data_IF_532635262501
#
_entry.id   IF_532635262501
#
_cell.length_a   1.000
_cell.length_b   1.000
_cell.length_c   1.000
_cell.angle_alpha   90.00
_cell.angle_beta   90.00
_cell.angle_gamma   90.00
#
_symmetry.space_group_name_H-M   'P 1'
#
loop_
_entity.id
_entity.type
_entity.pdbx_description
1 polymer ?
#
# COMPACT_ATOMS: atom_id res chain seq x y z
N UNK A 1 -27.07 -18.49 13.89
CA UNK A 1 -26.45 -17.67 12.36
C UNK A 1 -25.47 -17.42 12.99
N UNK A 2 -24.16 -18.26 12.54
CA UNK A 2 -22.64 -17.47 12.57
C UNK A 2 -22.89 -16.48 11.39
N UNK A 3 -22.17 -15.48 11.43
CA UNK A 3 -22.05 -14.38 10.93
C UNK A 3 -21.03 -14.98 9.96
N UNK A 4 -21.43 -15.40 8.54
CA UNK A 4 -19.70 -15.22 7.54
C UNK A 4 -19.29 -14.06 7.56
N UNK A 5 -18.06 -13.85 8.04
CA UNK A 5 -17.26 -12.83 7.67
C UNK A 5 -16.96 -13.14 6.48
N UNK A 6 -17.85 -11.60 5.73
CA UNK A 6 -17.20 -11.78 4.33
C UNK A 6 -15.49 -11.10 4.48
N UNK A 7 -14.89 -12.03 3.95
CA UNK A 7 -13.44 -11.69 4.02
C UNK A 7 -13.09 -10.77 3.01
N UNK A 8 -12.78 -9.40 3.36
CA UNK A 8 -12.21 -8.07 2.44
C UNK A 8 -10.68 -9.20 1.64
N UNK A 9 -10.89 -8.05 0.80
CA UNK A 9 -9.80 -8.54 -0.04
C UNK A 9 -8.86 -8.37 1.02
N UNK A 10 -7.70 -9.18 -0.25
CA UNK A 10 -5.93 -9.12 0.06
C UNK A 10 -5.76 -7.56 0.15
N UNK A 11 -5.04 -7.22 1.38
CA UNK A 11 -3.71 -6.17 1.55
C UNK A 11 -2.45 -6.81 1.34
N UNK A 12 -1.33 -5.64 0.47
CA UNK A 12 -0.52 -5.72 0.57
C UNK A 12 0.38 -4.82 0.95
N UNK A 13 1.43 -4.35 2.07
CA UNK A 13 1.91 -3.12 2.36
C UNK A 13 3.14 -3.52 2.19
N UNK A 14 4.33 -2.71 0.86
CA UNK A 14 5.11 -3.27 0.61
C UNK A 14 6.20 -2.14 1.21
N UNK A 15 7.62 -2.24 1.79
CA UNK A 15 8.46 -1.71 2.29
C UNK A 15 9.06 -0.66 0.89
N UNK A 16 8.68 -0.87 0.06
CA UNK A 16 9.72 0.01 -1.05
C UNK A 16 11.11 -1.00 -2.03
N UNK A 17 11.77 -0.71 -3.16
CA UNK A 17 11.99 -1.47 -3.80
C UNK A 17 11.74 -2.79 -4.66
N UNK A 18 10.36 -2.11 -4.49
CA UNK A 18 9.24 -2.99 -5.68
C UNK A 18 9.84 -3.81 -7.13
N UNK A 19 9.50 -4.57 -7.00
CA UNK A 19 10.14 -5.44 -8.42
C UNK A 19 11.00 -5.77 -8.76
N UNK A 20 11.83 -5.59 -7.37
CA UNK A 20 13.57 -5.97 -7.59
C UNK A 20 13.54 -7.65 -6.93
N UNK A 21 14.99 -8.15 -6.90
CA UNK A 21 15.28 -9.28 -6.50
C UNK A 21 14.79 -9.25 -4.74
N UNK A 22 14.28 -10.44 -4.28
CA UNK A 22 13.60 -10.44 -3.39
C UNK A 22 12.12 -10.38 -3.16
N UNK A 23 11.59 -9.58 -3.69
CA UNK A 23 9.88 -9.56 -3.74
C UNK A 23 9.34 -10.73 -4.19
N UNK A 24 9.11 -11.66 -3.03
CA UNK A 24 9.05 -13.08 -3.12
C UNK A 24 7.75 -13.21 -3.34
N UNK A 25 6.67 -12.19 -3.00
CA UNK A 25 5.11 -12.39 -2.76
C UNK A 25 4.52 -11.97 -3.63
N UNK A 26 4.88 -11.17 -4.99
CA UNK A 26 4.51 -10.49 -6.21
C UNK A 26 3.66 -11.76 -6.91
N UNK A 27 4.14 -13.05 -6.85
CA UNK A 27 3.88 -14.48 -7.74
C UNK A 27 3.02 -15.32 -6.95
N UNK A 28 2.77 -15.03 -5.64
CA UNK A 28 1.86 -15.31 -4.83
C UNK A 28 0.05 -14.58 -5.03
N UNK A 29 0.52 -13.11 -4.66
CA UNK A 29 -0.23 -12.22 -4.71
C UNK A 29 -1.39 -12.50 -6.34
N UNK A 30 -0.47 -12.47 -7.31
CA UNK A 30 -1.01 -12.79 -8.40
C UNK A 30 -1.55 -14.24 -8.87
N UNK A 31 -0.84 -15.77 -8.15
CA UNK A 31 -1.79 -16.46 -7.79
C UNK A 31 -3.13 -16.36 -7.36
N UNK A 32 -2.88 -15.50 -6.44
CA UNK A 32 -4.16 -15.71 -5.42
C UNK A 32 -5.45 -14.69 -6.34
N UNK A 33 -5.09 -13.57 -6.98
CA UNK A 33 -5.79 -12.67 -7.85
C UNK A 33 -6.77 -13.56 -8.75
N UNK A 34 -6.16 -14.98 -9.08
CA UNK A 34 -6.61 -15.71 -10.21
C UNK A 34 -6.49 -14.81 -11.65
N UNK A 35 -5.15 -13.56 -11.75
CA UNK A 35 -5.74 -12.06 -12.67
C UNK A 35 -4.21 -12.59 -13.77
N UNK A 36 -4.93 -11.97 -15.07
CA UNK A 36 -3.38 -12.42 -15.70
C UNK A 36 -3.38 -10.66 -16.31
N UNK A 37 -3.65 -9.88 -15.41
CA UNK A 37 -3.60 -8.47 -15.16
C UNK A 37 -3.53 -7.76 -14.33
N UNK A 38 -2.40 -6.74 -14.22
CA UNK A 38 -2.71 -5.54 -12.55
C UNK A 38 -2.45 -4.51 -12.67
N UNK A 39 -3.55 -3.53 -12.45
CA UNK A 39 -3.25 -2.00 -12.23
C UNK A 39 -2.88 -1.44 -11.57
N UNK A 40 -1.90 -0.65 -12.27
CA UNK A 40 -1.25 -0.03 -11.55
C UNK A 40 -1.69 1.84 -11.23
N UNK A 41 -1.31 2.19 -10.37
CA UNK A 41 -1.47 3.54 -9.87
C UNK A 41 -0.03 4.38 -9.71
N UNK A 42 0.23 4.82 -10.87
CA UNK A 42 1.50 5.44 -10.78
C UNK A 42 1.74 7.33 -10.42
N UNK A 43 0.74 7.58 -9.64
CA UNK A 43 0.63 8.57 -9.30
C UNK A 43 1.11 9.56 -8.80
N UNK A 44 2.56 9.02 -7.28
CA UNK A 44 2.73 9.34 -6.70
C UNK A 44 4.10 9.60 -7.36
N UNK A 45 4.31 8.75 -8.30
CA UNK A 45 5.41 9.24 -9.41
C UNK A 45 5.25 10.67 -10.68
N UNK A 46 4.47 11.23 -10.16
CA UNK A 46 4.20 12.48 -11.30
C UNK A 46 5.20 13.58 -11.51
N UNK A 47 5.83 13.43 -10.62
CA UNK A 47 6.84 14.40 -10.04
C UNK A 47 8.02 13.90 -10.64
N UNK A 48 8.21 12.96 -10.70
CA UNK A 48 9.51 12.13 -11.35
C UNK A 48 9.49 11.76 -12.84
N UNK A 49 9.60 10.22 -13.17
CA UNK A 49 9.60 9.90 -14.70
C UNK A 49 8.51 8.91 -14.49
N UNK A 50 7.53 9.07 -14.39
CA UNK A 50 6.02 7.90 -14.06
C UNK A 50 6.39 7.04 -15.30
N UNK A 51 6.65 6.73 -16.26
CA UNK A 51 7.18 5.82 -17.41
C UNK A 51 8.61 5.08 -17.27
N UNK A 52 9.47 5.30 -16.39
CA UNK A 52 10.34 4.33 -15.46
C UNK A 52 9.70 3.45 -14.55
N UNK A 53 8.62 3.98 -13.95
CA UNK A 53 7.75 3.29 -12.59
C UNK A 53 6.87 2.39 -13.41
N UNK A 54 6.20 2.44 -15.14
CA UNK A 54 5.13 2.07 -15.36
C UNK A 54 6.47 0.68 -16.31
N UNK A 55 7.55 1.22 -16.81
CA UNK A 55 8.34 0.31 -17.18
C UNK A 55 8.81 -0.82 -16.74
N UNK A 56 9.18 -0.12 -15.52
CA UNK A 56 9.50 -1.59 -14.17
C UNK A 56 8.95 -2.63 -13.35
N UNK A 57 7.41 -2.15 -13.20
CA UNK A 57 5.78 -2.73 -13.53
C UNK A 57 6.00 -3.86 -14.50
N UNK A 58 5.95 -2.98 -15.64
CA UNK A 58 5.96 -4.28 -17.06
C UNK A 58 6.77 -5.07 -16.85
N UNK A 59 8.06 -4.99 -16.84
CA UNK A 59 8.97 -6.09 -17.37
C UNK A 59 8.97 -6.64 -15.97
N UNK A 60 8.63 -6.28 -15.15
CA UNK A 60 8.41 -7.53 -13.77
C UNK A 60 7.44 -8.30 -13.67
N UNK A 61 6.23 -7.81 -14.03
CA UNK A 61 4.69 -8.50 -14.44
C UNK A 61 5.02 -9.36 -15.48
N UNK A 62 5.61 -9.00 -16.47
CA UNK A 62 6.25 -9.84 -17.74
C UNK A 62 6.39 -11.45 -17.94
N UNK A 63 7.29 -11.35 -16.60
CA UNK A 63 7.64 -12.64 -16.07
C UNK A 63 7.12 -13.37 -15.88
N UNK A 64 5.38 -13.13 -15.61
CA UNK A 64 4.35 -14.05 -14.71
C UNK A 64 3.64 -14.31 -16.17
N UNK A 65 3.85 -13.53 -17.03
CA UNK A 65 2.60 -13.06 -18.56
C UNK A 65 1.57 -12.82 -17.91
N UNK A 66 2.05 -11.48 -17.03
CA UNK A 66 1.05 -10.47 -16.79
C UNK A 66 1.13 -9.60 -17.40
N UNK A 67 0.04 -9.15 -17.80
CA UNK A 67 0.13 -7.30 -18.69
C UNK A 67 0.06 -6.08 -17.55
N UNK A 68 0.36 -5.18 -17.30
CA UNK A 68 -0.11 -3.90 -16.42
C UNK A 68 -0.95 -2.70 -17.23
N UNK A 69 -1.84 -2.88 -16.70
CA UNK A 69 -2.93 -1.54 -17.17
C UNK A 69 -2.80 -0.12 -16.65
N UNK A 70 -2.35 0.83 -16.78
CA UNK A 70 -2.00 2.14 -16.45
C UNK A 70 -3.21 2.62 -15.90
N UNK A 71 -3.71 3.51 -14.72
CA UNK A 71 -4.75 4.43 -14.57
C UNK A 71 -3.58 5.37 -14.60
N UNK A 72 -3.63 6.13 -15.44
CA UNK A 72 -2.67 7.66 -16.50
C UNK A 72 -3.61 8.97 -15.50
N UNK A 73 -3.78 8.89 -13.87
CA UNK A 73 -3.84 9.92 -12.95
C UNK A 73 -2.63 10.71 -12.02
N UNK A 74 -2.66 11.80 -12.80
CA UNK A 74 -1.30 12.16 -12.04
C UNK A 74 -1.74 14.21 -12.01
N UNK A 75 -3.22 14.10 -11.19
CA UNK A 75 -3.64 15.63 -11.09
C UNK A 75 -4.94 15.11 -10.57
N UNK A 76 -4.96 16.37 -9.87
CA UNK A 76 -6.83 16.01 -9.12
C UNK A 76 -8.00 16.11 -10.08
N UNK A 77 -7.49 16.68 -11.10
CA UNK A 77 -8.58 16.71 -12.08
C UNK A 77 -9.00 15.63 -13.23
N UNK A 78 -7.88 14.68 -13.06
CA UNK A 78 -7.94 13.45 -13.91
C UNK A 78 -8.10 12.45 -13.17
N UNK A 79 -8.59 12.27 -11.64
CA UNK A 79 -9.08 11.53 -10.92
C UNK A 79 -10.60 11.66 -10.73
N UNK A 80 -11.12 13.00 -11.05
CA UNK A 80 -12.06 13.59 -10.78
C UNK A 80 -12.70 13.31 -12.36
N UNK A 81 -12.21 13.22 -13.20
CA UNK A 81 -12.57 12.86 -14.90
C UNK A 81 -13.33 11.80 -15.02
N UNK A 82 -14.68 11.64 -15.83
CA UNK A 82 -15.75 10.60 -16.33
C UNK A 82 -15.11 9.80 -16.90
N UNK A 83 -15.00 8.20 -16.29
CA UNK A 83 -14.42 7.32 -16.98
C UNK A 83 -12.92 7.04 -15.99
N UNK A 84 -12.33 8.28 -15.59
CA UNK A 84 -10.83 8.12 -14.78
C UNK A 84 -11.15 6.69 -14.13
N UNK A 85 -11.81 6.31 -13.49
CA UNK A 85 -12.03 4.83 -13.03
C UNK A 85 -12.77 3.36 -13.46
N UNK A 86 -12.56 3.80 -14.97
CA UNK A 86 -13.38 2.77 -15.83
C UNK A 86 -12.49 1.41 -15.67
N UNK A 87 -11.18 1.52 -15.29
CA UNK A 87 -9.94 0.36 -15.76
C UNK A 87 -10.11 -0.48 -14.52
N UNK A 88 -10.43 0.03 -13.52
CA UNK A 88 -10.55 -0.59 -11.97
C UNK A 88 -11.77 -1.59 -11.43
N UNK A 89 -12.91 -0.89 -12.64
CA UNK A 89 -14.46 -1.90 -12.26
C UNK A 89 -14.26 -3.44 -12.23
N UNK A 90 -12.95 -3.79 -13.33
CA UNK A 90 -13.37 -5.41 -13.27
C UNK A 90 -11.83 -5.72 -12.42
N UNK A 91 -10.84 -4.76 -11.92
CA UNK A 91 -9.62 -4.86 -11.38
C UNK A 91 -9.78 -6.42 -10.37
N UNK A 92 -9.13 -7.00 -10.44
CA UNK A 92 -8.43 -7.96 -9.75
C UNK A 92 -7.16 -7.46 -8.28
N UNK A 93 -6.43 -7.19 -8.92
CA UNK A 93 -5.03 -6.50 -8.44
C UNK A 93 -5.19 -5.12 -8.57
N UNK A 94 -4.46 -4.27 -7.91
CA UNK A 94 -4.58 -2.68 -7.86
C UNK A 94 -3.04 -2.88 -7.14
N UNK A 95 -2.36 -2.13 -7.71
CA UNK A 95 -0.89 -1.82 -7.25
C UNK A 95 -0.92 -0.32 -7.18
N UNK A 96 -0.19 0.09 -5.79
CA UNK A 96 0.02 1.95 -5.73
C UNK A 96 1.36 2.11 -5.57
N UNK A 97 1.94 2.83 -6.40
CA UNK A 97 3.69 2.97 -6.87
C UNK A 97 3.76 4.06 -5.61
N UNK A 98 5.47 4.14 -5.45
CA UNK A 98 5.51 5.03 -4.47
C UNK A 98 5.85 6.31 -4.88
N UNK A 99 6.41 7.15 -4.12
CA UNK A 99 6.75 8.78 -4.69
C UNK A 99 6.50 9.53 -3.70
N UNK A 100 5.88 10.67 -3.98
CA UNK A 100 5.48 11.48 -3.77
C UNK A 100 4.33 11.32 -2.64
N UNK A 101 3.91 11.13 -1.59
CA UNK A 101 2.91 10.96 -0.72
C UNK A 101 1.55 11.63 -1.01
N UNK A 102 1.90 13.19 -0.25
CA UNK A 102 1.34 14.19 -0.55
C UNK A 102 0.69 14.57 -1.69
N UNK A 103 1.43 14.44 -2.51
CA UNK A 103 0.46 14.07 -3.83
C UNK A 103 -0.49 13.47 -4.42
N UNK A 104 0.13 11.96 -4.08
CA UNK A 104 -0.68 10.60 -4.34
C UNK A 104 -2.57 10.82 -3.43
N UNK A 105 -1.91 11.79 -2.26
CA UNK A 105 -3.03 11.98 -1.56
C UNK A 105 -3.99 13.17 -2.03
N UNK A 106 -3.45 14.35 -2.28
CA UNK A 106 -4.15 15.13 -2.99
C UNK A 106 -4.84 14.62 -4.17
N UNK A 107 -4.32 14.36 -4.71
CA UNK A 107 -4.91 13.60 -6.15
C UNK A 107 -6.11 12.70 -5.95
N UNK A 108 -5.53 12.03 -5.40
CA UNK A 108 -6.72 10.41 -4.65
C UNK A 108 -8.23 10.59 -3.93
N UNK A 109 -7.84 11.20 -2.80
CA UNK A 109 -8.94 11.66 -1.52
C UNK A 109 -10.20 12.29 -2.17
N UNK A 110 -11.22 11.48 -1.82
CA UNK A 110 -12.26 11.91 -2.15
C UNK A 110 -13.11 12.16 -3.82
N UNK A 111 -12.11 11.13 -4.25
CA UNK A 111 -12.26 10.94 -5.92
C UNK A 111 -12.94 9.70 -6.49
N UNK A 112 -13.52 9.86 -7.83
CA UNK A 112 -14.36 8.39 -8.59
C UNK A 112 -12.88 7.06 -8.14
N UNK A 113 -11.79 7.28 -8.76
CA UNK A 113 -10.59 6.73 -8.52
C UNK A 113 -10.23 6.13 -7.04
N UNK A 114 -10.17 6.93 -6.17
CA UNK A 114 -10.08 6.22 -5.06
C UNK A 114 -11.00 5.15 -4.52
N UNK A 115 -12.28 6.37 -4.78
CA UNK A 115 -13.73 4.97 -4.33
C UNK A 115 -13.62 4.15 -5.40
N UNK A 116 -13.15 3.78 -6.46
CA UNK A 116 -12.63 2.31 -7.23
C UNK A 116 -12.09 1.91 -6.71
N UNK A 117 -10.82 2.08 -6.21
CA UNK A 117 -9.87 1.46 -5.71
C UNK A 117 -10.32 1.08 -4.19
N UNK A 118 -10.97 1.17 -3.67
CA UNK A 118 -11.49 1.12 -2.24
C UNK A 118 -12.70 -0.59 -2.54
N UNK A 119 -13.60 -0.18 -3.70
CA UNK A 119 -14.33 -1.15 -3.96
C UNK A 119 -13.56 -2.36 -4.47
N UNK A 120 -12.48 -2.24 -5.16
CA UNK A 120 -11.54 -3.49 -5.52
C UNK A 120 -11.29 -4.46 -4.30
N UNK A 121 -11.18 -3.82 -3.25
CA UNK A 121 -10.55 -4.35 -2.20
C UNK A 121 -12.15 -5.06 -1.65
N UNK A 122 -13.61 -4.55 -1.25
CA UNK A 122 -14.30 -4.88 -0.52
C UNK A 122 -14.78 -6.15 -1.35
N UNK A 123 -14.82 -5.90 -2.73
CA UNK A 123 -15.15 -7.47 -3.50
C UNK A 123 -14.39 -8.33 -3.72
N UNK A 124 -13.33 -8.46 -2.92
CA UNK A 124 -12.10 -9.69 -2.47
C UNK A 124 -10.84 -9.47 -3.47
N UNK A 125 -10.70 -8.52 -4.63
CA UNK A 125 -9.46 -8.08 -4.87
C UNK A 125 -8.03 -7.21 -4.13
N UNK A 126 -7.35 -7.43 -4.74
CA UNK A 126 -5.68 -7.35 -4.35
C UNK A 126 -5.71 -5.85 -4.11
N UNK A 127 -5.06 -4.78 -3.11
CA UNK A 127 -4.50 -4.00 -2.85
C UNK A 127 -3.01 -4.14 -2.45
N UNK A 128 -2.29 -3.77 -3.10
CA UNK A 128 -0.92 -3.45 -2.46
C UNK A 128 -0.46 -1.79 -2.87
N UNK A 129 0.38 -1.69 -1.87
CA UNK A 129 0.91 0.01 -1.77
C UNK A 129 2.47 -0.54 -2.00
N UNK A 130 2.86 0.31 -2.38
CA UNK A 130 4.71 0.22 -2.30
C UNK A 130 5.12 1.63 -1.78
N UNK A 131 6.18 1.60 -0.90
CA UNK A 131 7.01 2.62 -0.22
C UNK A 131 5.83 3.82 0.30
N UNK A 132 5.53 5.08 -0.65
CA UNK A 132 4.66 5.93 0.21
C UNK A 132 3.34 5.48 -0.23
N UNK A 133 3.12 4.70 -1.20
CA UNK A 133 2.10 3.78 -2.02
C UNK A 133 1.45 3.43 -0.73
N UNK A 134 2.01 2.39 -0.09
CA UNK A 134 1.67 1.94 1.23
C UNK A 134 1.30 2.79 2.45
N UNK A 135 2.19 3.77 2.71
CA UNK A 135 2.21 5.01 3.81
C UNK A 135 0.97 5.40 4.13
N UNK A 136 0.55 5.88 2.44
CA UNK A 136 -0.98 6.72 2.02
C UNK A 136 -1.51 5.98 2.82
N UNK A 137 -1.75 4.47 3.15
CA UNK A 137 -3.61 3.85 3.31
C UNK A 137 -3.48 4.28 4.47
N UNK A 138 -3.08 4.18 5.67
CA UNK A 138 -2.98 4.53 6.74
C UNK A 138 -3.88 5.79 7.02
N UNK A 139 -4.81 6.10 8.02
CA UNK A 139 -5.61 7.46 8.73
C UNK A 139 -4.36 8.69 9.06
N UNK A 140 -3.18 7.97 10.10
CA UNK A 140 -1.66 8.90 10.27
C UNK A 140 -1.28 8.47 9.36
N UNK A 141 -0.56 8.86 8.33
CA UNK A 141 0.73 8.45 7.51
C UNK A 141 2.07 9.35 8.14
N UNK A 142 3.57 8.91 8.14
CA UNK A 142 4.65 9.62 8.46
C UNK A 142 5.31 10.29 7.80
N UNK A 143 5.75 11.19 8.12
CA UNK A 143 6.33 12.56 7.14
C UNK A 143 7.94 11.66 7.29
N UNK A 144 8.28 11.33 5.77
CA UNK A 144 9.76 10.70 6.03
C UNK A 144 10.76 11.37 6.03
N UNK A 145 10.51 13.19 6.01
CA UNK A 145 11.50 14.12 6.77
C UNK A 145 12.23 14.06 7.90
N UNK A 146 11.02 13.69 8.30
CA UNK A 146 11.27 14.22 10.38
C UNK A 146 10.63 13.34 11.45
N UNK A 147 9.90 11.46 10.92
CA UNK A 147 8.98 11.27 11.55
C UNK A 147 8.14 11.52 12.21
N UNK A 148 7.28 13.02 12.01
CA UNK A 148 6.33 13.93 12.33
C UNK A 148 5.26 12.66 11.71
N UNK A 149 4.02 13.21 12.03
CA UNK A 149 2.74 12.47 11.57
C UNK A 149 1.66 13.69 10.48
N UNK A 150 1.39 13.09 9.44
CA UNK A 150 0.55 14.03 8.91
C UNK A 150 -0.66 12.93 8.37
N UNK A 151 -1.48 13.46 7.59
CA UNK A 151 -3.07 12.63 7.35
C UNK A 151 -2.52 12.07 5.93
N UNK A 152 -3.22 10.77 5.96
CA UNK A 152 -3.07 9.89 4.74
C UNK A 152 -4.90 9.98 3.91
N UNK A 153 -4.75 8.93 3.45
CA UNK A 153 -6.34 8.61 2.34
C UNK A 153 -7.32 7.94 3.16
N UNK A 154 -6.88 7.69 4.66
CA UNK A 154 -8.15 7.40 5.51
C UNK A 154 -8.63 5.41 5.32
N UNK A 155 -7.89 4.57 4.83
CA UNK A 155 -8.07 3.28 4.49
C UNK A 155 -7.46 2.88 5.84
N UNK A 156 -6.34 2.61 6.05
CA UNK A 156 -6.07 1.77 7.39
C UNK A 156 -6.37 2.63 8.90
N UNK A 157 -7.68 1.88 9.77
CA UNK A 157 -7.68 2.26 10.98
C UNK A 157 -6.55 1.85 12.12
N UNK A 158 -6.37 2.30 13.09
CA UNK A 158 -5.37 1.62 13.69
C UNK A 158 -3.97 1.06 13.58
N UNK A 159 -3.69 1.69 11.97
CA UNK A 159 -2.35 1.09 11.45
C UNK A 159 -1.62 2.04 10.54
N UNK A 160 -0.12 2.37 10.71
CA UNK A 160 0.67 3.40 10.64
C UNK A 160 2.23 2.58 10.02
N UNK A 161 2.34 2.54 8.88
CA UNK A 161 3.28 2.50 7.68
C UNK A 161 4.65 2.95 7.35
N UNK A 162 5.44 2.66 8.19
CA UNK A 162 6.61 3.49 8.35
C UNK A 162 7.61 2.70 6.59
N UNK A 163 7.35 2.72 5.36
CA UNK A 163 8.23 2.47 4.67
C UNK A 163 9.98 2.38 4.44
N UNK A 164 10.52 1.81 3.84
CA UNK A 164 12.22 1.58 3.66
C UNK A 164 12.96 1.96 5.52
N UNK A 165 11.90 1.05 5.81
CA UNK A 165 12.53 0.98 7.32
C UNK A 165 14.05 0.67 7.70
N UNK A 166 14.64 0.26 7.21
CA UNK A 166 15.96 -0.19 6.91
C UNK A 166 16.84 0.86 6.78
N UNK A 167 16.53 2.25 6.03
CA UNK A 167 17.32 3.38 6.01
C UNK A 167 16.58 4.79 6.93
N UNK A 168 15.59 4.07 7.94
CA UNK A 168 15.03 5.13 8.57
C UNK A 168 16.06 5.29 9.79
N UNK A 169 16.40 6.47 10.28
CA UNK A 169 16.82 6.86 11.65
C UNK A 169 16.08 6.90 12.64
N UNK A 170 17.37 6.30 14.32
CA UNK A 170 16.65 6.30 15.48
C UNK A 170 15.97 7.35 15.71
N UNK A 171 16.26 8.47 15.43
CA UNK A 171 15.99 9.68 15.80
C UNK A 171 14.34 9.98 15.31
N UNK A 172 13.96 9.99 13.92
CA UNK A 172 12.76 9.74 13.44
C UNK A 172 11.66 8.62 13.91
N UNK A 173 12.26 7.77 14.46
CA UNK A 173 11.61 6.44 14.94
C UNK A 173 10.93 6.44 16.54
N UNK A 174 11.56 7.03 17.30
CA UNK A 174 11.77 7.79 18.43
C UNK A 174 10.45 8.95 18.60
N UNK A 175 10.56 10.14 17.42
CA UNK A 175 9.85 10.81 17.41
C UNK A 175 8.45 10.19 16.93
N UNK A 176 8.21 9.30 15.77
CA UNK A 176 7.37 8.52 15.42
C UNK A 176 6.66 8.27 16.54
N UNK A 177 7.02 7.10 17.30
CA UNK A 177 6.76 6.62 18.81
C UNK A 177 5.86 7.48 19.61
N UNK A 178 7.04 8.91 19.93
CA UNK A 178 6.45 9.72 20.82
C UNK A 178 5.02 10.38 20.29
N UNK A 179 4.90 10.83 19.27
CA UNK A 179 3.53 11.13 18.49
C UNK A 179 2.80 10.61 17.97
N UNK A 180 2.64 9.00 18.33
CA UNK A 180 2.00 7.97 18.02
C UNK A 180 0.49 8.36 18.87
N UNK A 181 -0.82 8.75 17.57
CA UNK A 181 -2.07 8.76 18.21
C UNK A 181 -2.33 7.23 19.24
N UNK A 182 -3.10 7.56 20.50
CA UNK A 182 -3.67 6.58 21.05
C UNK A 182 -4.19 5.42 20.04
N UNK A 183 -3.57 4.14 20.33
CA UNK A 183 -4.53 2.91 19.88
C UNK A 183 -4.05 3.22 18.33
N UNK A 184 -2.72 3.49 18.42
CA UNK A 184 -2.17 3.24 16.51
C UNK A 184 -0.74 2.51 16.84
N UNK A 185 -0.99 1.49 16.07
CA UNK A 185 -0.19 0.46 15.77
C UNK A 185 0.96 1.15 14.80
N UNK A 186 2.32 1.11 15.00
CA UNK A 186 3.43 1.39 14.24
C UNK A 186 4.18 0.09 13.34
N UNK A 187 3.98 0.09 11.65
CA UNK A 187 4.13 -1.24 11.12
C UNK A 187 5.91 -0.94 10.13
N UNK A 188 7.28 -0.93 11.06
CA UNK A 188 8.13 -0.62 9.70
C UNK A 188 8.97 -1.64 8.87
N UNK A 189 8.73 -1.61 7.76
CA UNK A 189 8.66 -2.24 6.50
C UNK A 189 9.99 -2.30 6.16
N UNK A 190 10.98 -3.18 5.81
CA UNK A 190 12.23 -2.88 5.43
C UNK A 190 12.41 -2.89 3.59
N UNK A 191 12.83 -2.51 2.95
CA UNK A 191 12.93 -2.71 1.10
C UNK A 191 12.60 -4.32 1.00
N UNK A 192 11.87 -4.41 -0.17
CA UNK A 192 11.61 -5.66 -0.93
C UNK A 192 11.64 -6.65 0.07
N UNK A 193 10.34 -6.34 1.05
CA UNK A 193 9.22 -6.65 2.38
C UNK A 193 8.01 -6.48 2.90
N UNK A 194 7.31 -7.42 2.36
CA UNK A 194 5.89 -7.10 2.49
C UNK A 194 5.14 -7.65 4.12
N UNK A 195 4.29 -6.70 4.05
CA UNK A 195 3.38 -7.27 5.38
C UNK A 195 2.16 -7.34 4.40
N UNK A 196 1.64 -8.26 4.49
CA UNK A 196 0.60 -8.78 3.85
C UNK A 196 -0.82 -9.39 4.77
N UNK A 197 -2.08 -8.57 4.59
CA UNK A 197 -3.36 -9.10 4.73
C UNK A 197 -4.27 -10.24 4.53
N UNK A 198 -4.43 -11.48 4.34
CA UNK A 198 -5.42 -12.22 3.86
C UNK A 198 -6.15 -13.17 4.55
N UNK A 199 -6.70 -12.39 6.21
CA UNK A 199 -7.46 -13.14 7.09
C UNK A 199 -6.15 -13.13 8.66
N UNK A 200 -4.90 -13.21 8.17
CA UNK A 200 -3.82 -13.06 8.95
C UNK A 200 -2.95 -11.87 8.85
N UNK A 201 -2.21 -11.70 9.88
CA UNK A 201 -0.59 -10.76 9.19
C UNK A 201 -0.08 -11.96 8.58
N UNK A 202 0.71 -12.02 7.75
CA UNK A 202 2.32 -12.69 7.07
C UNK A 202 3.38 -11.38 6.46
N UNK A 203 4.74 -11.87 6.91
CA UNK A 203 5.69 -11.38 6.36
C UNK A 203 6.40 -12.10 5.00
N UNK A 204 6.70 -11.29 4.02
CA UNK A 204 7.27 -12.40 2.76
C UNK A 204 8.46 -11.18 2.37
N UNK A 205 9.15 -11.51 1.95
CA UNK A 205 10.14 -10.85 1.27
C UNK A 205 11.56 -11.23 1.71
N UNK A 206 13.15 -10.21 1.58
CA UNK A 206 14.28 -10.79 2.03
C UNK A 206 14.65 -9.72 3.11
N UNK A 207 13.83 -8.58 3.90
CA UNK A 207 13.68 -8.29 4.68
C UNK A 207 12.90 -8.72 5.75
N UNK A 208 12.95 -7.49 6.85
CA UNK A 208 11.90 -7.43 7.93
C UNK A 208 10.79 -6.80 8.39
N UNK A 209 9.57 -7.08 8.82
CA UNK A 209 8.89 -5.84 9.54
C UNK A 209 8.88 -5.89 11.39
N UNK A 210 9.21 -4.97 11.66
CA UNK A 210 9.17 -4.27 13.12
C UNK A 210 7.95 -3.87 13.40
N UNK A 211 6.98 -4.09 14.44
CA UNK A 211 5.98 -4.23 14.56
C UNK A 211 6.08 -3.31 16.02
N UNK A 212 5.35 -2.30 16.29
CA UNK A 212 4.91 -1.32 17.44
C UNK A 212 3.71 -1.23 18.19
N UNK A 213 3.33 -1.40 19.69
CA UNK A 213 2.21 -1.56 19.87
C UNK A 213 2.59 -0.87 21.11
N UNK A 214 2.02 0.56 21.34
CA UNK A 214 1.95 1.68 22.76
C UNK A 214 3.22 2.28 22.85
N UNK A 215 4.18 1.94 21.86
CA UNK A 215 5.91 2.42 21.45
C UNK A 215 6.29 1.07 22.33
N UNK A 216 6.10 0.23 22.81
CA UNK A 216 6.67 -1.56 23.06
C UNK A 216 6.70 -2.02 21.32
N UNK A 217 8.07 -2.82 21.19
CA UNK A 217 8.32 -4.05 20.31
C UNK A 217 7.46 -5.12 20.14
N UNK A 218 6.52 -5.56 19.54
CA UNK A 218 5.63 -6.65 19.66
C UNK A 218 6.33 -7.52 17.85
N UNK A 219 5.81 -8.91 17.45
CA UNK A 219 5.84 -9.42 16.55
C UNK A 219 4.70 -9.42 15.90
N UNK A 220 4.96 -9.38 14.57
CA UNK A 220 3.91 -9.05 13.11
C UNK A 220 2.41 -9.90 13.35
N UNK A 221 2.68 -11.22 13.81
CA UNK A 221 1.53 -11.87 14.04
C UNK A 221 0.76 -11.81 15.39
N UNK A 222 1.43 -10.45 16.10
CA UNK A 222 0.69 -10.13 17.34
C UNK A 222 -0.29 -8.58 17.51
N UNK A 223 -0.01 -8.38 16.31
CA UNK A 223 -0.84 -6.91 15.30
C UNK A 223 -2.17 -7.27 15.58
N UNK A 224 -3.25 -6.45 15.90
CA UNK A 224 -4.28 -6.31 16.04
C UNK A 224 -4.87 -6.92 15.10
N UNK A 225 -6.17 -7.51 14.40
CA UNK A 225 -6.63 -7.59 12.74
C UNK A 225 -6.51 -6.37 12.20
N UNK A 226 -6.67 -6.57 10.88
CA UNK A 226 -6.64 -5.66 9.80
C UNK A 226 -8.21 -4.74 10.18
N UNK A 227 -7.77 -3.78 10.60
CA UNK A 227 -9.34 -2.20 10.34
C UNK A 227 -9.02 -1.43 9.45
N UNK A 228 -10.26 -1.59 9.13
CA UNK A 228 -10.24 -0.14 7.66
C UNK A 228 -11.78 0.81 8.09
N UNK A 229 -11.45 1.64 7.78
CA UNK A 229 -12.80 2.72 8.00
C UNK A 229 -13.87 2.62 7.11
N UNK A 230 -13.31 1.42 5.99
CA UNK A 230 -14.49 1.52 4.66
C UNK A 230 -15.35 -0.06 4.71
#
# INVERSE_FOLDING_TARGET
MTKEVEMSGILALVGGAEWTDGCTFDAKLLQASGTDRVVLIPTAAAYERPQDTIDAATRHFAKYGVTVDVVEVYRRADALAPGAADVLKDAKFVYIAGGSPMHLRSVLKSSPVWDAIVEVWKRGGIIAGTAEGASVLSTFMVDSRGGAYTVGLDFLDGLTVIPRFNTWSEDKLHRTITLAPTGMDIVGIDEATALIWDGAWRVEGSGAVTAFENGKRIEPDQLDPLSTTV
#
